data_IF_804847522370
#
_entry.id   IF_804847522370
#
_cell.length_a   1.000
_cell.length_b   1.000
_cell.length_c   1.000
_cell.angle_alpha   90.00
_cell.angle_beta   90.00
_cell.angle_gamma   90.00
#
_symmetry.space_group_name_H-M   'P 1'
#
loop_
_entity.id
_entity.type
_entity.pdbx_description
1 polymer ?
#
# COMPACT_ATOMS: atom_id res chain seq x y z
N UNK A 1 -3.18 3.75 39.98
CA UNK A 1 -3.59 2.97 38.26
C UNK A 1 -2.80 4.35 37.60
N UNK A 2 -1.57 4.13 37.19
CA UNK A 2 -1.01 5.09 36.33
C UNK A 2 -1.15 4.03 34.42
N UNK A 3 -2.44 5.05 33.70
CA UNK A 3 -2.44 4.05 32.47
C UNK A 3 -1.58 4.68 31.66
N UNK A 4 -0.13 3.62 31.46
CA UNK A 4 0.73 3.29 30.24
C UNK A 4 -0.12 3.65 28.83
N UNK A 5 0.52 4.65 28.43
CA UNK A 5 -0.06 5.10 27.43
C UNK A 5 0.98 4.50 26.44
N UNK A 6 0.77 3.05 25.85
CA UNK A 6 1.49 2.84 25.01
C UNK A 6 1.87 3.62 23.56
N UNK A 7 3.18 4.24 23.72
CA UNK A 7 3.87 4.85 22.90
C UNK A 7 3.87 3.78 21.61
N UNK A 8 2.94 3.61 20.76
CA UNK A 8 3.35 2.99 19.57
C UNK A 8 3.41 3.88 18.44
N UNK A 9 4.69 3.75 18.21
CA UNK A 9 5.35 4.56 16.82
C UNK A 9 4.74 3.70 15.46
N UNK A 10 3.60 4.33 15.55
CA UNK A 10 2.83 3.57 13.94
C UNK A 10 3.42 4.27 12.68
N UNK A 11 4.21 3.73 12.30
CA UNK A 11 4.71 4.22 10.75
C UNK A 11 3.71 4.72 10.10
N UNK A 12 3.72 5.64 9.74
CA UNK A 12 2.35 6.36 8.59
C UNK A 12 2.12 5.56 7.35
N UNK A 13 0.62 5.69 7.38
CA UNK A 13 0.06 5.23 6.42
C UNK A 13 -0.38 5.72 5.30
N UNK A 14 0.20 6.85 5.48
CA UNK A 14 0.23 7.83 4.46
C UNK A 14 1.32 7.93 3.49
N UNK A 15 1.38 7.87 2.01
CA UNK A 15 2.09 8.02 0.88
C UNK A 15 2.98 9.08 1.27
N UNK A 16 4.17 9.41 0.39
CA UNK A 16 5.12 10.69 0.42
C UNK A 16 3.77 12.12 -0.05
N UNK A 17 2.89 11.45 -0.93
CA UNK A 17 2.47 12.40 -1.56
C UNK A 17 0.78 13.02 -1.22
N UNK A 18 0.77 12.31 -0.15
CA UNK A 18 -0.14 12.66 0.80
C UNK A 18 -1.63 12.24 0.70
N UNK A 19 -1.45 10.73 0.13
CA UNK A 19 -2.76 9.69 -0.03
C UNK A 19 -2.56 8.41 0.95
N UNK A 20 -3.72 8.73 1.82
CA UNK A 20 -3.71 7.32 2.94
C UNK A 20 -4.33 6.07 2.12
N UNK A 21 -3.12 5.41 2.61
CA UNK A 21 -3.41 4.02 2.07
C UNK A 21 -4.77 3.19 2.35
N UNK A 22 -4.90 2.56 1.92
CA UNK A 22 -6.19 1.56 2.81
C UNK A 22 -6.89 0.36 1.96
N UNK A 23 -7.57 -0.50 2.55
CA UNK A 23 -7.79 -1.50 2.07
C UNK A 23 -8.89 -1.84 1.13
N UNK A 24 -8.60 -2.15 -0.16
CA UNK A 24 -9.31 -1.98 -1.36
C UNK A 24 -9.06 -1.21 -2.42
N UNK A 25 -8.35 0.15 -1.91
CA UNK A 25 -7.21 0.27 -3.31
C UNK A 25 -6.87 -0.11 -4.29
N UNK A 26 -6.76 0.06 -5.50
CA UNK A 26 -5.66 -0.12 -6.50
C UNK A 26 -5.16 0.73 -7.01
N UNK A 27 -3.77 0.22 -6.71
CA UNK A 27 -2.30 0.71 -7.38
C UNK A 27 -1.74 -0.15 -8.72
N UNK A 28 -1.50 0.69 -9.49
CA UNK A 28 -0.91 0.58 -10.70
C UNK A 28 1.05 0.45 -10.42
N UNK A 29 1.34 -0.14 -10.68
CA UNK A 29 2.95 -0.63 -10.51
C UNK A 29 3.39 0.35 -11.92
N UNK A 30 4.06 1.64 -11.67
CA UNK A 30 4.72 1.94 -12.30
C UNK A 30 6.22 1.59 -12.97
N UNK A 31 6.88 0.50 -12.45
CA UNK A 31 8.15 0.06 -13.05
C UNK A 31 8.29 -1.07 -14.30
N UNK A 32 8.39 -0.38 -15.69
CA UNK A 32 8.02 -0.15 -17.15
C UNK A 32 8.20 -2.42 -16.85
N UNK A 33 9.19 -3.28 -16.19
CA UNK A 33 9.50 -4.23 -16.39
C UNK A 33 8.06 -4.91 -16.00
N UNK A 34 7.57 -4.85 -14.91
CA UNK A 34 5.64 -5.29 -14.68
C UNK A 34 5.13 -5.67 -15.34
N UNK A 35 5.19 -4.82 -16.59
CA UNK A 35 3.69 -4.78 -17.60
C UNK A 35 2.87 -4.40 -17.04
N UNK A 36 2.60 -2.72 -16.78
CA UNK A 36 1.28 -1.97 -16.38
C UNK A 36 0.79 -3.30 -15.27
N UNK A 37 1.58 -3.91 -14.54
CA UNK A 37 0.91 -4.78 -13.01
C UNK A 37 0.11 -3.64 -12.56
N UNK A 38 -1.51 -4.10 -12.22
CA UNK A 38 -2.31 -3.23 -11.25
C UNK A 38 -2.82 -4.23 -9.87
N UNK A 39 -2.60 -3.66 -8.40
CA UNK A 39 -3.05 -4.57 -7.56
C UNK A 39 -3.59 -3.84 -6.94
N UNK A 40 -4.82 -4.47 -6.05
CA UNK A 40 -5.30 -4.35 -5.17
C UNK A 40 -4.75 -4.52 -3.32
N UNK A 41 -5.48 -3.27 -2.54
CA UNK A 41 -4.76 -3.65 -1.09
C UNK A 41 -5.69 -4.17 -0.50
N UNK A 42 -4.66 -5.68 -0.09
CA UNK A 42 -5.61 -6.21 1.30
C UNK A 42 -5.88 -6.05 2.42
N UNK A 43 -4.74 -5.71 3.21
CA UNK A 43 -4.26 -5.68 4.38
C UNK A 43 -3.36 -4.18 4.15
N UNK A 44 -3.08 -3.76 5.84
CA UNK A 44 -2.37 -2.21 5.71
C UNK A 44 -1.61 -2.65 7.28
N UNK A 45 -0.58 -3.01 7.35
CA UNK A 45 0.64 -3.17 8.22
C UNK A 45 0.95 -1.48 8.60
N UNK A 46 0.06 -1.05 9.71
CA UNK A 46 0.48 0.32 10.85
C UNK A 46 1.88 0.36 11.19
N UNK A 47 2.05 -1.01 11.73
CA UNK A 47 3.36 -0.71 12.77
C UNK A 47 4.86 -0.49 11.60
N UNK A 48 4.79 -1.38 10.62
CA UNK A 48 6.14 -1.48 10.16
C UNK A 48 5.76 -0.74 8.55
N UNK A 49 4.31 -0.01 8.67
CA UNK A 49 4.18 1.06 6.85
C UNK A 49 4.27 0.01 5.82
N UNK A 50 3.34 -0.77 5.67
CA UNK A 50 3.25 -1.87 4.77
C UNK A 50 2.11 -2.11 4.31
N UNK A 51 2.08 -2.02 2.69
CA UNK A 51 0.48 -2.54 2.34
C UNK A 51 0.93 -4.46 1.57
N UNK A 52 0.24 -4.50 2.02
CA UNK A 52 0.16 -6.09 1.20
C UNK A 52 -0.98 -5.84 0.15
N UNK A 53 -0.43 -6.24 -1.18
CA UNK A 53 -0.71 -6.17 -2.78
C UNK A 53 -1.47 -7.38 -3.02
N UNK A 54 -2.40 -7.46 -3.54
CA UNK A 54 -2.63 -8.53 -4.78
C UNK A 54 -3.01 -8.22 -6.02
N UNK A 55 -2.59 -8.61 -7.43
CA UNK A 55 -2.70 -8.67 -8.61
C UNK A 55 -4.15 -8.68 -8.80
N UNK A 56 -4.42 -7.71 -9.86
CA UNK A 56 -6.05 -8.13 -10.03
C UNK A 56 -6.04 -8.64 -11.24
N UNK A 57 -4.71 -8.94 -12.04
CA UNK A 57 -4.92 -9.83 -13.34
C UNK A 57 -4.24 -11.13 -12.96
N UNK A 58 -3.58 -11.31 -11.40
CA UNK A 58 -3.26 -12.87 -11.51
C UNK A 58 -3.11 -12.83 -10.12
N UNK A 59 -4.62 -13.09 -9.73
CA UNK A 59 -5.08 -13.06 -7.80
C UNK A 59 -4.64 -14.39 -7.36
N UNK A 60 -4.55 -15.58 -7.95
CA UNK A 60 -4.32 -16.85 -7.78
C UNK A 60 -2.37 -16.67 -6.90
N UNK A 61 -1.91 -15.80 -7.94
CA UNK A 61 -0.68 -15.35 -7.15
C UNK A 61 -0.26 -14.97 -5.92
N UNK A 62 0.92 -15.44 -4.57
CA UNK A 62 0.84 -14.74 -4.19
C UNK A 62 1.02 -13.35 -3.61
N UNK A 63 0.46 -12.40 -2.96
CA UNK A 63 0.26 -11.15 -2.41
C UNK A 63 1.97 -10.59 -2.32
N UNK A 64 2.04 -9.56 -2.79
CA UNK A 64 2.96 -8.74 -2.64
C UNK A 64 3.64 -7.58 -1.22
N UNK A 65 4.03 -7.72 -0.59
CA UNK A 65 4.28 -6.34 0.45
C UNK A 65 5.01 -5.50 -0.05
N UNK A 66 4.86 -4.18 -0.26
CA UNK A 66 5.57 -2.97 -0.74
C UNK A 66 4.93 -1.84 0.37
N UNK A 67 6.14 -1.25 0.53
CA UNK A 67 6.11 -0.15 1.76
C UNK A 67 5.69 0.92 1.13
N UNK A 68 4.57 1.21 2.17
CA UNK A 68 3.63 2.84 2.00
C UNK A 68 4.24 3.83 1.45
N UNK A 69 5.56 4.28 1.73
CA UNK A 69 6.77 5.22 1.35
C UNK A 69 6.96 5.18 -0.26
N UNK A 70 6.90 3.68 -0.95
CA UNK A 70 7.65 3.36 -1.67
C UNK A 70 5.54 4.10 -3.13
N UNK A 71 5.01 4.10 -2.49
CA UNK A 71 3.51 4.05 -3.06
C UNK A 71 3.78 5.95 -3.50
N UNK A 72 4.58 6.01 -4.46
CA UNK A 72 4.86 7.41 -4.96
C UNK A 72 4.88 7.30 -6.32
N UNK A 73 4.76 8.07 -7.38
CA UNK A 73 5.07 8.43 -8.65
C UNK A 73 6.61 8.33 -8.82
N UNK A 74 7.35 7.68 -9.83
CA UNK A 74 7.99 7.39 -10.22
C UNK A 74 8.53 6.17 -10.92
N UNK A 75 9.84 6.04 -11.17
CA UNK A 75 9.91 4.91 -12.05
C UNK A 75 10.01 3.43 -11.68
N UNK A 76 10.10 3.06 -10.44
CA UNK A 76 9.79 2.19 -9.42
C UNK A 76 8.43 2.25 -8.49
N UNK A 77 7.92 3.11 -8.77
CA UNK A 77 6.88 3.70 -7.83
C UNK A 77 5.32 3.25 -8.08
N UNK A 78 4.61 3.85 -7.37
CA UNK A 78 2.95 3.42 -8.23
C UNK A 78 1.94 4.44 -8.30
N UNK A 79 1.19 4.51 -8.98
CA UNK A 79 0.26 5.10 -8.69
C UNK A 79 -1.33 4.69 -8.42
N UNK A 80 -1.99 5.86 -7.83
CA UNK A 80 -3.37 4.98 -7.23
C UNK A 80 -4.33 5.25 -8.64
N UNK A 81 -5.13 4.12 -8.58
CA UNK A 81 -5.96 4.08 -10.20
C UNK A 81 -7.49 3.98 -9.55
N UNK A 82 -7.37 3.51 -8.21
CA UNK A 82 -9.30 3.13 -7.84
C UNK A 82 -9.31 3.60 -6.37
N UNK A 83 -9.83 4.24 -5.73
CA UNK A 83 -10.27 4.32 -4.19
C UNK A 83 -10.54 3.07 -3.20
N UNK A 84 -10.98 3.28 -2.10
CA UNK A 84 -11.27 2.20 -1.77
C UNK A 84 -13.03 2.26 -1.72
N UNK A 85 -13.59 1.29 -2.06
CA UNK A 85 -15.23 1.33 -2.61
C UNK A 85 -15.40 1.68 -1.23
N UNK A 86 -16.47 2.79 -1.03
CA UNK A 86 -17.01 2.64 0.59
C UNK A 86 -17.94 1.45 0.56
#
# INVERSE_FOLDING_TARGET
MVKTAKLSFAVSTVTPEGVQVCVGQVWRDLDERMGNRQCRVEAVDEINGKATMRSVHSPTKPATKVAIRRMRRGSAGWELVREASR
#
